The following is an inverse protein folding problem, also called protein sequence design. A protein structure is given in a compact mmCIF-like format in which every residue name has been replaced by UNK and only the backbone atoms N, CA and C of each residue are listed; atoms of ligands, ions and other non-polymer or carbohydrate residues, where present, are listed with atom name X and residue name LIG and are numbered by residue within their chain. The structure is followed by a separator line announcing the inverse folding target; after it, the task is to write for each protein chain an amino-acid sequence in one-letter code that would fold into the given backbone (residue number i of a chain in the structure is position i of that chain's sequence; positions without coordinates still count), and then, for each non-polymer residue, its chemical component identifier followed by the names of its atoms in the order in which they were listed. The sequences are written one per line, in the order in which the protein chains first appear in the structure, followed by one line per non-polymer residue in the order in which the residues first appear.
data_IF_710613374920
#
_entry.id   IF_710613374920
#
_cell.length_a   1.000
_cell.length_b   1.000
_cell.length_c   1.000
_cell.angle_alpha   90.00
_cell.angle_beta   90.00
_cell.angle_gamma   90.00
#
_symmetry.space_group_name_H-M   'P 1'
#
loop_
_entity.id
_entity.type
_entity.pdbx_description
1 polymer ?
#
# COMPACT_ATOMS: atom_id res chain seq x y z
N UNK A 1 11.35 16.95 6.83
CA UNK A 1 12.26 15.89 7.34
C UNK A 1 12.22 16.15 8.52
N UNK A 2 12.85 15.58 9.12
CA UNK A 2 13.07 15.50 10.52
C UNK A 2 14.61 14.83 11.21
N UNK A 3 15.77 15.53 11.86
CA UNK A 3 17.21 15.04 12.09
C UNK A 3 16.80 14.28 12.97
N UNK A 4 15.93 13.99 14.47
CA UNK A 4 15.95 13.52 15.88
C UNK A 4 15.74 11.92 15.45
N UNK A 5 14.87 11.56 14.08
CA UNK A 5 14.59 9.68 13.85
C UNK A 5 13.44 9.48 14.21
N UNK A 6 12.40 10.81 14.50
CA UNK A 6 11.21 10.53 15.04
C UNK A 6 10.25 10.17 13.87
N UNK A 7 9.01 9.56 13.40
CA UNK A 7 8.21 9.27 12.37
C UNK A 7 6.90 9.41 13.17
N UNK A 8 6.18 10.95 12.94
CA UNK A 8 5.33 11.34 13.06
C UNK A 8 4.03 11.63 12.12
N UNK A 9 2.97 11.12 12.53
CA UNK A 9 1.76 10.62 11.73
C UNK A 9 0.89 12.12 12.05
N UNK A 10 1.32 13.33 11.65
CA UNK A 10 0.10 14.88 12.05
C UNK A 10 -1.08 14.64 12.02
N UNK A 11 -1.68 13.33 11.52
CA UNK A 11 -3.17 13.28 10.81
C UNK A 11 -3.31 12.26 11.24
N UNK A 12 -3.56 11.55 12.71
CA UNK A 12 -4.01 10.41 12.84
C UNK A 12 -5.31 10.00 12.07
N UNK A 13 -5.51 8.62 11.88
CA UNK A 13 -6.71 7.92 11.45
C UNK A 13 -7.23 7.60 12.51
N UNK A 14 -8.76 7.91 12.89
CA UNK A 14 -9.78 7.23 13.80
C UNK A 14 -10.25 5.82 13.72
N UNK A 15 -9.79 5.51 15.18
CA UNK A 15 -9.78 3.36 15.09
C UNK A 15 -8.69 3.10 14.46
N UNK A 16 -7.33 3.32 14.18
CA UNK A 16 -6.29 3.13 13.46
C UNK A 16 -5.02 3.55 14.19
N UNK A 17 -4.86 2.98 15.06
CA UNK A 17 -3.41 3.30 15.84
C UNK A 17 -2.16 3.32 15.11
N UNK A 18 -0.62 4.19 15.51
CA UNK A 18 -0.03 4.67 14.41
C UNK A 18 1.12 3.12 14.33
N UNK A 19 0.77 2.29 15.45
CA UNK A 19 1.62 0.80 15.52
C UNK A 19 1.18 0.10 14.53
N UNK A 20 -0.18 0.03 13.68
CA UNK A 20 -0.90 -0.71 12.92
C UNK A 20 -1.00 0.21 11.63
N UNK A 21 -0.70 1.65 11.18
CA UNK A 21 -0.81 2.23 10.34
C UNK A 21 -0.05 2.13 9.60
N UNK A 22 0.16 1.95 8.18
CA UNK A 22 0.41 1.14 7.30
C UNK A 22 1.38 2.93 6.71
N UNK A 23 1.07 4.13 7.02
CA UNK A 23 2.35 4.81 6.60
C UNK A 23 3.31 4.78 7.67
N UNK A 24 3.02 4.82 9.22
CA UNK A 24 3.71 4.66 9.98
C UNK A 24 4.60 3.89 9.88
N UNK A 25 4.36 2.41 9.48
CA UNK A 25 5.19 0.97 9.38
C UNK A 25 5.96 1.27 8.30
N UNK A 26 5.10 1.54 6.67
CA UNK A 26 6.26 1.86 6.20
C UNK A 26 7.33 2.86 5.97
N UNK A 27 7.08 3.87 6.87
CA UNK A 27 8.36 4.45 7.08
C UNK A 27 9.20 4.52 7.61
N UNK A 28 8.61 3.47 9.07
CA UNK A 28 9.85 2.61 9.72
C UNK A 28 10.65 1.20 9.23
N UNK A 29 9.87 0.79 8.52
CA UNK A 29 10.79 -0.23 7.55
C UNK A 29 12.27 0.58 6.72
N UNK A 30 12.04 1.73 6.05
CA UNK A 30 12.49 2.12 5.21
C UNK A 30 13.91 2.55 6.40
N UNK A 31 13.26 3.37 6.95
CA UNK A 31 14.51 3.67 8.20
C UNK A 31 15.48 3.19 7.89
N UNK A 32 15.54 1.45 8.29
CA UNK A 32 16.71 0.64 8.59
C UNK A 32 17.91 1.09 7.23
N UNK A 33 17.00 1.39 5.79
CA UNK A 33 18.18 1.48 4.75
C UNK A 33 18.39 3.21 4.82
N UNK A 34 18.43 4.09 5.71
CA UNK A 34 18.38 5.19 5.56
C UNK A 34 20.08 5.26 6.03
N UNK A 35 20.89 6.40 5.77
CA UNK A 35 22.50 6.30 6.39
C UNK A 35 22.24 7.12 7.36
N UNK A 36 21.62 8.39 7.99
CA UNK A 36 21.46 8.65 8.95
C UNK A 36 20.17 8.49 9.90
N UNK A 37 20.04 8.59 10.93
CA UNK A 37 18.50 8.74 11.92
C UNK A 37 17.46 9.66 11.45
N UNK A 38 17.01 9.58 10.44
CA UNK A 38 15.70 10.65 9.24
C UNK A 38 14.88 10.29 9.87
N UNK A 39 14.00 11.22 10.07
CA UNK A 39 12.77 11.29 10.92
C UNK A 39 11.72 11.89 9.55
N UNK A 40 10.56 12.27 10.14
CA UNK A 40 9.57 12.72 9.08
C UNK A 40 8.21 12.78 9.43
N UNK A 41 8.10 14.09 9.47
CA UNK A 41 6.24 14.29 9.65
C UNK A 41 5.46 13.85 8.90
N UNK A 42 4.74 13.57 8.72
CA UNK A 42 3.85 12.76 7.33
C UNK A 42 2.14 13.19 7.73
N UNK A 43 2.04 13.70 6.72
CA UNK A 43 0.15 14.14 6.68
C UNK A 43 -0.36 13.33 5.82
N UNK A 44 -1.51 13.09 5.75
CA UNK A 44 -2.55 12.66 4.95
C UNK A 44 -4.11 13.17 4.32
N UNK A 45 -4.15 14.16 3.66
CA UNK A 45 -5.61 14.11 3.27
C UNK A 45 -6.19 12.73 2.95
N UNK A 46 -6.94 12.53 3.38
CA UNK A 46 -7.81 11.12 3.81
C UNK A 46 -9.00 10.92 2.83
N UNK A 47 -9.31 11.17 1.67
CA UNK A 47 -10.69 11.43 0.56
C UNK A 47 -11.23 10.18 0.59
N UNK A 48 -10.50 9.37 0.16
CA UNK A 48 -10.81 7.66 0.11
C UNK A 48 -11.27 7.16 1.46
N UNK A 49 -12.70 6.68 1.49
CA UNK A 49 -12.92 5.69 2.02
C UNK A 49 -12.42 4.78 2.67
N UNK A 50 -12.25 3.98 3.87
CA UNK A 50 -11.19 2.92 5.00
C UNK A 50 -12.34 2.12 4.13
N UNK A 51 -11.68 0.77 4.12
CA UNK A 51 -11.98 -0.27 3.36
C UNK A 51 -12.43 -0.17 2.06
N UNK A 52 -13.74 -0.63 1.40
CA UNK A 52 -14.23 -0.64 -0.04
C UNK A 52 -13.84 -1.21 -0.72
N UNK A 53 -12.38 -1.79 -0.95
CA UNK A 53 -11.81 -2.51 -2.16
C UNK A 53 -10.83 -1.91 -2.70
N UNK A 54 -10.43 -0.54 -2.35
CA UNK A 54 -9.88 0.75 -3.12
C UNK A 54 -8.28 0.44 -3.01
N UNK A 55 -8.10 -0.27 -2.30
CA UNK A 55 -6.23 -0.15 -1.65
C UNK A 55 -5.93 0.75 -1.41
N UNK A 56 -6.78 1.89 -0.64
CA UNK A 56 -6.23 2.92 -0.12
C UNK A 56 -5.29 2.93 0.88
N UNK A 57 -5.21 2.09 2.12
CA UNK A 57 -3.93 2.07 2.57
C UNK A 57 -2.74 1.40 2.26
N UNK A 58 -3.01 0.59 1.03
CA UNK A 58 -1.81 0.03 0.39
C UNK A 58 -1.13 1.39 -0.46
N UNK A 59 -1.96 2.04 -0.73
CA UNK A 59 -1.32 3.34 -1.64
C UNK A 59 -0.59 4.18 -0.72
N UNK A 60 -1.17 4.88 0.94
CA UNK A 60 -0.48 4.94 1.76
C UNK A 60 0.86 4.47 1.70
N UNK A 61 0.98 3.45 2.07
CA UNK A 61 2.67 2.68 1.91
C UNK A 61 3.36 3.28 1.16
N UNK A 62 2.91 2.37 -0.02
CA UNK A 62 3.66 2.46 -1.28
C UNK A 62 4.06 4.11 -1.48
N UNK A 63 3.16 4.79 -1.60
CA UNK A 63 3.71 6.42 -1.52
C UNK A 63 4.86 6.90 -0.80
N UNK A 64 4.72 6.27 0.94
CA UNK A 64 5.81 6.65 1.32
C UNK A 64 6.55 5.93 1.28
N UNK A 65 6.94 5.05 1.25
CA UNK A 65 8.32 3.84 0.81
C UNK A 65 8.84 4.38 -0.44
N UNK A 66 8.06 4.95 -1.41
CA UNK A 66 8.41 5.92 -2.64
C UNK A 66 9.09 7.27 -2.31
N UNK A 67 8.23 8.02 -1.78
CA UNK A 67 8.56 9.03 -1.67
C UNK A 67 9.78 9.15 0.02
N UNK A 68 9.96 8.75 0.78
CA UNK A 68 10.72 8.69 1.71
C UNK A 68 12.19 7.96 0.80
N UNK A 69 12.07 7.06 -0.12
CA UNK A 69 13.25 6.57 -0.22
C UNK A 69 13.87 7.66 -1.52
N UNK A 70 13.22 8.47 -2.30
CA UNK A 70 13.65 9.41 -2.72
C UNK A 70 14.43 10.74 -1.50
N UNK A 71 13.89 11.07 -0.15
CA UNK A 71 13.93 12.10 0.23
C UNK A 71 14.85 12.08 0.94
N UNK A 72 14.76 10.60 1.76
CA UNK A 72 16.57 9.95 2.47
C UNK A 72 17.66 9.27 1.65
N UNK A 73 17.32 9.75 0.19
CA UNK A 73 18.59 9.10 -0.36
C UNK A 73 19.06 7.90 -0.32
N UNK A 74 17.93 6.70 0.60
CA UNK A 74 17.88 5.40 0.39
C UNK A 74 18.49 4.50 -0.52
N UNK A 75 18.51 4.81 -1.81
CA UNK A 75 19.29 4.62 -2.92
C UNK A 75 18.15 2.88 -3.46
N UNK A 76 16.94 2.53 -2.90
CA UNK A 76 16.48 1.20 -3.26
C UNK A 76 16.27 1.78 -4.63
N UNK A 77 16.42 0.28 -5.29
CA UNK A 77 15.37 0.06 -6.97
C UNK A 77 13.89 -0.08 -6.71
N UNK A 78 13.05 -0.35 -7.68
CA UNK A 78 11.42 -0.62 -7.76
C UNK A 78 11.05 -1.76 -7.02
N UNK A 79 12.06 -2.95 -7.27
CA UNK A 79 12.30 -4.29 -7.03
C UNK A 79 12.52 -4.28 -5.56
N UNK A 80 13.35 -3.88 -4.81
CA UNK A 80 13.89 -3.92 -3.39
C UNK A 80 12.38 -3.09 -2.62
N UNK A 81 12.19 -2.11 -3.38
CA UNK A 81 10.93 -1.33 -2.61
C UNK A 81 9.39 -2.26 -2.54
N UNK A 82 9.13 -3.08 -3.71
CA UNK A 82 8.35 -4.28 -4.00
C UNK A 82 8.45 -5.18 -2.74
N UNK A 83 9.48 -5.43 -2.24
CA UNK A 83 10.18 -6.57 -1.55
C UNK A 83 9.75 -6.31 -0.25
N UNK A 84 10.31 -4.87 0.09
CA UNK A 84 9.71 -4.19 1.65
C UNK A 84 8.32 -4.31 1.58
N UNK A 85 7.81 -3.55 0.39
CA UNK A 85 5.84 -3.02 0.30
C UNK A 85 4.97 -4.53 0.51
N UNK A 86 5.70 -5.71 0.32
CA UNK A 86 4.87 -6.81 0.02
C UNK A 86 4.80 -7.27 1.61
N UNK A 87 5.39 -6.87 2.37
CA UNK A 87 5.80 -7.20 3.92
C UNK A 87 4.49 -6.46 4.36
N UNK A 88 4.24 -5.21 3.96
CA UNK A 88 2.90 -4.77 4.64
C UNK A 88 1.82 -5.08 3.98
N UNK A 89 2.14 -5.26 2.67
CA UNK A 89 0.31 -5.77 1.68
C UNK A 89 0.95 -6.35 0.68
N UNK A 90 -0.05 -7.29 -0.05
CA UNK A 90 0.10 -8.20 -1.10
C UNK A 90 -0.10 -6.49 -2.41
N UNK A 91 -0.93 -5.56 -1.75
CA UNK A 91 -1.59 -4.62 -2.85
C UNK A 91 -0.45 -4.05 -3.32
N UNK A 92 0.67 -3.22 -1.99
CA UNK A 92 1.40 -2.42 -2.14
C UNK A 92 2.58 -2.79 -3.36
N UNK A 93 2.99 -3.60 -3.56
CA UNK A 93 3.77 -3.74 -4.46
C UNK A 93 3.08 -2.91 -5.86
N UNK A 94 1.79 -3.20 -6.14
CA UNK A 94 1.20 -2.84 -7.53
C UNK A 94 1.06 -1.02 -7.24
N UNK A 95 1.22 -0.28 -6.40
CA UNK A 95 1.16 0.96 -6.27
C UNK A 95 2.45 1.40 -6.12
N UNK A 96 3.59 0.85 -5.94
CA UNK A 96 4.97 0.90 -6.19
C UNK A 96 5.45 1.16 -7.56
N UNK A 97 5.14 0.28 -8.19
CA UNK A 97 5.21 0.21 -9.35
C UNK A 97 4.63 0.82 -10.20
N UNK A 98 3.17 1.52 -9.72
CA UNK A 98 2.70 2.95 -10.37
C UNK A 98 1.82 2.66 -11.91
N UNK A 99 2.70 1.50 -12.38
CA UNK A 99 1.78 0.85 -13.73
C UNK A 99 0.55 0.05 -13.36
N UNK A 100 -0.50 0.06 -14.77
CA UNK A 100 -1.27 -0.76 -14.46
C UNK A 100 -0.96 -2.32 -14.79
N UNK A 101 -1.03 -3.25 -13.96
CA UNK A 101 -0.09 -4.43 -14.42
C UNK A 101 -1.46 -5.43 -14.01
N UNK A 102 -1.24 -6.61 -14.72
CA UNK A 102 -1.34 -8.19 -14.46
C UNK A 102 -0.54 -8.49 -13.06
N UNK A 103 -1.36 -8.96 -12.39
CA UNK A 103 -0.82 -9.66 -11.14
C UNK A 103 -0.80 -11.02 -10.89
N UNK A 104 0.19 -11.96 -10.34
CA UNK A 104 0.28 -13.21 -10.49
C UNK A 104 0.48 -13.41 -8.94
N UNK A 105 0.21 -15.12 -8.63
CA UNK A 105 0.65 -15.16 -7.11
C UNK A 105 -0.10 -14.82 -5.94
N UNK A 106 0.79 -13.67 -4.96
CA UNK A 106 0.08 -13.16 -3.98
C UNK A 106 -0.07 -11.53 -4.36
N UNK A 107 0.23 -11.15 -5.87
CA UNK A 107 0.31 -9.52 -5.63
C UNK A 107 2.25 -9.30 -5.97
N UNK A 108 3.02 -10.67 -6.23
CA UNK A 108 4.33 -10.49 -5.67
C UNK A 108 4.97 -10.53 -7.45
N UNK A 109 4.20 -10.79 -8.27
CA UNK A 109 4.73 -11.33 -9.95
C UNK A 109 3.75 -9.68 -10.52
N UNK A 110 4.29 -8.74 -11.02
CA UNK A 110 3.27 -7.97 -11.96
C UNK A 110 4.04 -7.86 -13.45
N UNK A 111 3.16 -8.20 -14.07
CA UNK A 111 3.45 -8.06 -15.59
C UNK A 111 3.31 -6.96 -16.41
N UNK A 112 3.72 -5.44 -16.57
CA UNK A 112 3.20 -4.24 -16.89
C UNK A 112 1.68 -4.70 -18.07
N UNK A 113 0.60 -4.28 -18.03
CA UNK A 113 -0.53 -4.30 -19.11
C UNK A 113 -0.68 -3.09 -19.48
N UNK A 114 -1.56 -3.03 -20.67
CA UNK A 114 -2.16 -1.57 -20.98
C UNK A 114 -3.44 -1.33 -21.31
N UNK A 115 -4.60 -1.89 -20.24
CA UNK A 115 -6.25 -1.93 -20.81
C UNK A 115 -6.86 -0.43 -21.22
N UNK A 116 -7.68 -0.86 -21.96
CA UNK A 116 -8.00 0.45 -22.38
C UNK A 116 -8.76 1.25 -21.10
N UNK A 117 -8.65 2.36 -20.96
CA UNK A 117 -8.51 3.63 -20.09
C UNK A 117 -10.56 3.47 -20.60
N UNK A 118 -11.07 3.58 -19.20
CA UNK A 118 -12.61 4.19 -19.28
C UNK A 118 -13.10 4.51 -17.75
N UNK A 119 -13.91 5.47 -18.24
CA UNK A 119 -14.84 6.61 -16.59
C UNK A 119 -15.70 5.28 -16.64
N UNK A 120 -15.30 5.66 -14.89
CA UNK A 120 -15.91 4.52 -13.61
C UNK A 120 -16.62 4.95 -12.97
N UNK A 121 -18.04 4.89 -12.58
CA UNK A 121 -18.54 5.43 -11.68
C UNK A 121 -18.50 4.75 -9.89
N UNK A 122 -18.01 5.09 -9.44
CA UNK A 122 -17.08 4.42 -8.22
C UNK A 122 -19.00 4.65 -6.64
N UNK A 123 -19.33 3.57 -6.36
CA UNK A 123 -20.89 3.65 -5.39
C UNK A 123 -20.26 3.38 -3.85
N UNK A 124 -20.31 3.72 -3.38
CA UNK A 124 -20.12 3.33 -1.52
C UNK A 124 -20.79 3.31 -0.75
N UNK A 125 -21.88 2.18 -0.11
CA UNK A 125 -23.05 1.92 0.23
C UNK A 125 -22.61 2.59 2.07
N UNK A 126 -21.36 2.74 2.58
CA UNK A 126 -21.14 3.22 4.01
C UNK A 126 -20.85 2.14 4.49
N UNK A 127 -21.32 1.57 4.44
CA UNK A 127 -21.23 0.04 5.05
C UNK A 127 -19.31 -0.86 5.28
N UNK A 128 -18.92 -1.20 6.48
CA UNK A 128 -17.63 -1.52 6.20
C UNK A 128 -17.46 -2.73 6.44
N UNK A 129 -16.38 -3.75 5.51
CA UNK A 129 -17.15 -5.05 5.02
C UNK A 129 -15.22 -5.60 5.38
N UNK A 130 -15.30 -6.45 6.28
CA UNK A 130 -13.64 -6.91 6.62
C UNK A 130 -13.40 -7.89 5.67
N UNK A 131 -12.28 -7.99 5.36
CA UNK A 131 -11.99 -8.61 4.40
C UNK A 131 -11.96 -10.60 4.57
N UNK A 132 -11.49 -10.62 5.97
CA UNK A 132 -11.60 -12.07 6.34
C UNK A 132 -12.83 -12.88 6.72
N UNK A 133 -13.80 -11.77 6.66
CA UNK A 133 -14.78 -12.51 6.69
C UNK A 133 -15.57 -13.02 5.38
N UNK A 134 -15.32 -12.23 4.46
CA UNK A 134 -15.74 -12.73 2.93
C UNK A 134 -14.74 -13.48 2.72
N UNK A 135 -13.27 -13.73 2.95
CA UNK A 135 -12.32 -15.10 2.74
C UNK A 135 -12.65 -16.29 3.19
N UNK A 136 -13.55 -15.87 4.42
CA UNK A 136 -13.92 -17.47 5.31
C UNK A 136 -15.10 -17.06 4.88
N UNK A 137 -15.81 -16.85 3.91
CA UNK A 137 -17.23 -17.63 4.07
C UNK A 137 -17.48 -19.11 2.93
N UNK A 138 -18.32 -20.01 3.81
CA UNK A 138 -18.31 -21.22 3.42
C UNK A 138 -18.84 -21.32 1.66
N UNK A 139 -19.79 -20.16 1.42
CA UNK A 139 -20.35 -19.73 -0.03
C UNK A 139 -19.30 -19.38 -1.24
N UNK A 140 -18.30 -18.92 -0.66
CA UNK A 140 -17.17 -18.48 -1.48
C UNK A 140 -16.62 -19.64 -1.98
N UNK A 141 -16.70 -19.25 -3.89
CA UNK A 141 -16.12 -19.79 -4.91
C UNK A 141 -14.72 -19.73 -5.20
N UNK A 142 -14.40 -20.84 -4.92
CA UNK A 142 -12.82 -21.57 -4.90
C UNK A 142 -12.25 -21.93 -6.02
N UNK A 143 -12.97 -22.09 -6.97
CA UNK A 143 -12.46 -23.11 -8.29
C UNK A 143 -12.73 -22.56 -9.77
N UNK A 144 -12.36 -21.10 -9.86
CA UNK A 144 -12.13 -20.36 -10.96
C UNK A 144 -10.92 -20.95 -11.61
N UNK A 145 -11.14 -21.27 -13.27
CA UNK A 145 -9.74 -21.40 -13.42
C UNK A 145 -8.62 -20.90 -13.39
N UNK A 146 -7.46 -21.51 -13.91
CA UNK A 146 -6.65 -20.30 -14.00
C UNK A 146 -6.60 -19.72 -15.59
N UNK A 147 -6.21 -18.55 -15.46
CA UNK A 147 -6.26 -17.74 -16.46
C UNK A 147 -4.93 -17.82 -17.27
N UNK A 148 -4.87 -18.60 -17.94
CA UNK A 148 -3.16 -18.34 -18.96
C UNK A 148 -3.46 -17.57 -20.25
N UNK A 149 -2.70 -16.93 -19.86
CA UNK A 149 -2.47 -15.43 -21.35
C UNK A 149 -1.54 -16.07 -21.80
#
# INVERSE_FOLDING_TARGET
MRDDGEICLLTPIDGVPDESNLIVRAARLLKSYSSAPLGADISINKVLPMGGGLGGGSSNAATVLVALNHLWQCGLSVEQLCEIGLTLGADVPVFIFGHSAFAEGVGEKLQPANPQEKWYLVAHPGVHIPTPIIFSDAELIRNTPNVHY
#
